data_IF_038672511416
#
_entry.id   IF_038672511416
#
_cell.length_a   1.000
_cell.length_b   1.000
_cell.length_c   1.000
_cell.angle_alpha   90.00
_cell.angle_beta   90.00
_cell.angle_gamma   90.00
#
_symmetry.space_group_name_H-M   'P 1'
#
loop_
_entity.id
_entity.type
_entity.pdbx_description
1 polymer ?
#
# COMPACT_ATOMS: atom_id res chain seq x y z
N UNK A 1 -64.36 -44.66 -43.76
CA UNK A 1 -64.29 -43.74 -44.99
C UNK A 1 -63.63 -42.84 -44.66
N UNK A 2 -63.11 -42.08 -44.88
CA UNK A 2 -62.34 -40.66 -44.94
C UNK A 2 -61.08 -40.36 -45.57
N UNK A 3 -61.15 -40.08 -46.83
CA UNK A 3 -59.42 -39.85 -47.26
C UNK A 3 -58.83 -38.83 -46.78
N UNK A 4 -57.55 -39.14 -46.04
CA UNK A 4 -56.53 -37.84 -45.58
C UNK A 4 -55.50 -37.70 -46.79
N UNK A 5 -56.01 -36.09 -47.21
CA UNK A 5 -55.10 -35.30 -48.04
C UNK A 5 -53.70 -34.64 -47.22
N UNK A 6 -52.50 -35.31 -47.53
CA UNK A 6 -51.38 -35.08 -47.33
C UNK A 6 -50.98 -34.21 -48.28
N UNK A 7 -50.79 -32.61 -48.36
CA UNK A 7 -50.28 -31.93 -49.92
C UNK A 7 -48.88 -31.62 -48.95
N UNK A 8 -47.99 -32.60 -49.96
CA UNK A 8 -45.98 -32.09 -50.13
C UNK A 8 -45.94 -31.22 -50.62
N UNK A 9 -45.55 -30.18 -49.93
CA UNK A 9 -44.77 -29.19 -50.38
C UNK A 9 -43.62 -29.34 -51.46
N UNK A 10 -43.00 -29.04 -52.33
CA UNK A 10 -42.47 -29.16 -53.48
C UNK A 10 -40.69 -28.65 -52.64
N UNK A 11 -39.79 -29.57 -53.04
CA UNK A 11 -38.53 -29.22 -52.06
C UNK A 11 -37.75 -27.97 -52.51
N UNK A 12 -37.92 -27.18 -53.16
CA UNK A 12 -37.78 -25.68 -53.92
C UNK A 12 -37.81 -24.65 -53.29
N UNK A 13 -38.65 -25.01 -52.56
CA UNK A 13 -39.27 -23.98 -51.97
C UNK A 13 -38.65 -23.45 -50.28
N UNK A 14 -38.29 -24.65 -49.77
CA UNK A 14 -37.34 -24.82 -48.34
C UNK A 14 -35.85 -24.46 -48.89
N UNK A 15 -35.53 -24.28 -49.71
CA UNK A 15 -34.09 -23.67 -50.13
C UNK A 15 -34.02 -22.51 -50.02
N UNK A 16 -35.05 -21.51 -50.31
CA UNK A 16 -35.20 -20.11 -50.79
C UNK A 16 -34.86 -19.41 -49.16
N UNK A 17 -35.94 -19.94 -48.44
CA UNK A 17 -36.41 -19.74 -46.92
C UNK A 17 -34.78 -19.60 -46.08
N UNK A 18 -33.81 -20.61 -46.23
CA UNK A 18 -32.33 -20.53 -45.52
C UNK A 18 -31.86 -19.49 -45.85
N UNK A 19 -31.40 -19.01 -46.99
CA UNK A 19 -31.04 -17.73 -47.55
C UNK A 19 -31.16 -16.80 -47.04
N UNK A 20 -32.32 -16.41 -46.79
CA UNK A 20 -32.92 -15.22 -45.88
C UNK A 20 -32.98 -14.70 -44.39
N UNK A 21 -32.75 -15.82 -43.92
CA UNK A 21 -32.62 -16.72 -42.33
C UNK A 21 -31.18 -15.72 -42.03
N UNK A 22 -29.87 -16.15 -42.73
CA UNK A 22 -29.25 -16.07 -42.66
C UNK A 22 -27.99 -14.40 -43.04
N UNK A 23 -28.87 -13.87 -44.01
CA UNK A 23 -28.81 -12.16 -44.13
C UNK A 23 -28.92 -11.32 -42.96
N UNK A 24 -30.90 -11.68 -42.38
CA UNK A 24 -31.22 -11.09 -41.64
C UNK A 24 -30.62 -11.22 -40.22
N UNK A 25 -29.78 -12.29 -39.55
CA UNK A 25 -29.05 -12.24 -37.86
C UNK A 25 -27.80 -11.37 -38.54
N UNK A 26 -27.20 -10.87 -39.58
CA UNK A 26 -26.00 -10.01 -39.58
C UNK A 26 -26.77 -8.32 -39.55
N UNK A 27 -27.95 -8.09 -38.92
CA UNK A 27 -28.32 -6.78 -39.39
C UNK A 27 -28.62 -5.97 -37.96
N UNK A 28 -28.16 -7.21 -36.41
CA UNK A 28 -28.63 -6.74 -35.47
C UNK A 28 -27.50 -5.63 -35.12
N UNK A 29 -27.89 -3.94 -34.84
CA UNK A 29 -27.59 -2.87 -34.58
C UNK A 29 -26.33 -3.39 -33.43
N UNK A 30 -24.73 -3.80 -33.39
CA UNK A 30 -23.77 -3.85 -32.60
C UNK A 30 -24.45 -2.29 -31.20
N UNK A 31 -24.55 -2.78 -30.47
CA UNK A 31 -24.87 -1.80 -29.62
C UNK A 31 -23.42 -1.29 -28.80
N UNK A 32 -23.39 0.04 -29.14
CA UNK A 32 -21.96 0.75 -28.90
C UNK A 32 -21.64 0.15 -27.40
N UNK A 33 -20.52 -0.47 -27.36
CA UNK A 33 -20.11 -0.72 -26.10
C UNK A 33 -19.61 0.96 -25.60
N UNK A 34 -20.35 1.09 -24.55
CA UNK A 34 -19.82 2.20 -23.95
C UNK A 34 -18.53 2.17 -23.15
N UNK A 35 -17.65 2.51 -23.54
CA UNK A 35 -16.25 2.67 -22.93
C UNK A 35 -16.80 3.58 -21.51
N UNK A 36 -16.78 2.88 -20.23
CA UNK A 36 -16.69 3.10 -19.08
C UNK A 36 -15.75 4.49 -19.44
N UNK A 37 -15.90 5.94 -19.66
CA UNK A 37 -14.76 6.79 -19.57
C UNK A 37 -14.69 7.05 -17.93
N UNK A 38 -13.60 6.24 -17.41
CA UNK A 38 -13.32 6.46 -15.82
C UNK A 38 -12.21 7.93 -15.95
N UNK A 39 -13.81 8.76 -15.37
CA UNK A 39 -12.97 9.64 -15.08
C UNK A 39 -11.68 10.87 -15.40
N UNK A 40 -11.43 10.76 -16.44
CA UNK A 40 -10.40 11.84 -16.91
C UNK A 40 -8.99 11.41 -16.61
N UNK A 41 -9.06 10.12 -15.73
CA UNK A 41 -7.36 9.39 -15.78
C UNK A 41 -6.97 8.75 -16.80
N UNK A 42 -6.19 8.99 -18.01
CA UNK A 42 -5.40 8.50 -18.86
C UNK A 42 -5.03 7.14 -18.01
N UNK A 43 -5.05 5.89 -18.72
CA UNK A 43 -4.42 5.07 -18.40
C UNK A 43 -2.70 5.29 -18.10
N UNK A 44 -2.22 5.34 -17.15
CA UNK A 44 -0.69 5.27 -16.54
C UNK A 44 0.00 3.95 -17.58
N UNK A 45 0.24 4.47 -18.84
CA UNK A 45 0.52 3.66 -20.09
C UNK A 45 2.23 3.74 -19.26
N UNK A 46 2.74 2.57 -18.57
CA UNK A 46 4.30 3.19 -17.61
C UNK A 46 4.22 2.05 -16.53
N UNK A 47 3.67 1.79 -15.98
CA UNK A 47 3.64 1.06 -14.86
C UNK A 47 3.71 -0.38 -14.72
N UNK A 48 4.96 -0.79 -15.32
CA UNK A 48 5.17 -2.14 -14.93
C UNK A 48 4.35 -2.73 -13.71
N UNK A 49 4.29 -3.70 -13.82
CA UNK A 49 3.33 -4.87 -12.98
C UNK A 49 3.07 -4.33 -11.80
N UNK A 50 1.68 -3.02 -11.35
CA UNK A 50 1.82 -2.74 -10.24
C UNK A 50 1.49 -4.07 -8.79
N UNK A 51 2.18 -3.53 -8.02
CA UNK A 51 1.94 -4.88 -6.93
C UNK A 51 0.44 -4.54 -6.39
N UNK A 52 -0.02 -6.48 -6.40
CA UNK A 52 -1.54 -6.19 -6.18
C UNK A 52 -1.67 -5.85 -4.37
N UNK A 53 -2.70 -5.21 -4.74
CA UNK A 53 -2.94 -5.13 -2.96
C UNK A 53 -2.37 -6.08 -1.61
N UNK A 54 -3.54 -6.66 -2.14
CA UNK A 54 -3.71 -8.43 -1.31
C UNK A 54 -1.75 -8.87 -1.28
N UNK A 55 -1.34 -8.78 -2.32
CA UNK A 55 0.60 -9.21 -2.12
C UNK A 55 1.00 -8.07 -0.62
N UNK A 56 0.72 -6.88 -1.27
CA UNK A 56 1.38 -5.75 -0.19
C UNK A 56 1.08 -5.92 1.25
N UNK A 57 -0.54 -6.31 1.03
CA UNK A 57 -1.16 -6.34 2.58
C UNK A 57 -0.70 -7.82 3.20
N UNK A 58 -0.22 -9.19 2.45
CA UNK A 58 0.51 -9.87 3.21
C UNK A 58 1.60 -10.20 3.56
N UNK A 59 2.76 -9.46 2.91
CA UNK A 59 3.78 -9.15 3.25
C UNK A 59 3.75 -7.90 4.30
N UNK A 60 3.10 -7.43 4.32
CA UNK A 60 2.77 -6.59 5.57
C UNK A 60 2.43 -7.28 6.88
N UNK A 61 1.58 -8.59 7.01
CA UNK A 61 1.14 -9.19 7.59
C UNK A 61 2.70 -9.88 8.17
N UNK A 62 2.78 -10.34 7.47
CA UNK A 62 4.15 -11.17 7.54
C UNK A 62 5.58 -10.44 8.67
N UNK A 63 5.52 -9.37 8.32
CA UNK A 63 6.40 -8.71 8.95
C UNK A 63 5.65 -7.99 10.18
N UNK A 64 4.70 -7.54 10.51
CA UNK A 64 3.86 -7.52 11.91
C UNK A 64 3.73 -8.46 12.44
N UNK A 65 3.68 -9.79 11.90
CA UNK A 65 3.67 -10.92 12.80
C UNK A 65 5.15 -11.25 13.59
N UNK A 66 6.11 -10.96 12.98
CA UNK A 66 8.05 -10.81 13.61
C UNK A 66 7.68 -9.69 14.74
N UNK A 67 7.15 -8.82 14.27
CA UNK A 67 7.60 -7.56 15.59
C UNK A 67 6.68 -7.76 16.52
N UNK A 68 5.19 -8.32 16.09
CA UNK A 68 4.33 -8.51 17.51
C UNK A 68 5.05 -10.05 18.44
N UNK A 69 5.85 -10.59 18.32
CA UNK A 69 6.86 -11.82 18.27
C UNK A 69 8.04 -11.05 19.35
N UNK A 70 8.15 -10.16 18.94
CA UNK A 70 9.73 -9.67 19.63
C UNK A 70 9.51 -9.46 20.99
N UNK A 71 10.45 -9.16 22.03
CA UNK A 71 10.82 -8.81 23.07
C UNK A 71 10.40 -7.62 22.96
N UNK A 72 10.97 -6.44 21.77
CA UNK A 72 10.93 -5.02 22.41
C UNK A 72 9.46 -4.79 21.57
N UNK A 73 8.41 -5.56 21.50
CA UNK A 73 6.75 -4.90 20.73
C UNK A 73 6.62 -4.54 22.40
N UNK A 74 6.08 -3.20 22.41
CA UNK A 74 5.55 -2.95 23.42
C UNK A 74 4.06 -2.61 23.42
N UNK A 75 3.51 -3.79 24.18
CA UNK A 75 1.74 -3.82 24.52
C UNK A 75 1.40 -2.40 25.71
N UNK A 76 1.35 -1.22 25.42
CA UNK A 76 1.36 -0.50 26.78
C UNK A 76 -0.06 0.68 26.29
N UNK A 77 -1.60 -0.10 26.60
CA UNK A 77 -3.12 0.33 26.52
C UNK A 77 -2.88 2.24 26.40
N UNK A 78 -1.74 2.92 27.81
CA UNK A 78 -1.79 4.52 27.88
C UNK A 78 -0.98 4.86 26.34
N UNK A 79 -0.11 4.30 26.06
CA UNK A 79 0.84 4.75 24.92
C UNK A 79 -0.06 4.43 23.60
N UNK A 80 -0.92 3.50 23.47
CA UNK A 80 -1.27 3.07 21.99
C UNK A 80 -2.18 4.11 22.14
N UNK A 81 -2.93 4.65 23.26
CA UNK A 81 -4.58 5.37 23.52
C UNK A 81 -3.76 6.52 22.67
N UNK A 82 -2.65 7.02 23.24
CA UNK A 82 -2.22 8.47 23.28
C UNK A 82 -2.03 8.16 21.24
N UNK A 83 -1.27 7.18 20.54
CA UNK A 83 -0.88 7.49 19.43
C UNK A 83 -2.24 7.86 18.84
N UNK A 84 -3.20 6.54 18.81
CA UNK A 84 -4.70 6.19 18.42
C UNK A 84 -5.06 7.84 18.24
N UNK A 85 -5.01 8.32 19.72
CA UNK A 85 -5.58 9.68 19.61
C UNK A 85 -5.11 11.12 18.33
N UNK A 86 -3.63 10.62 17.78
CA UNK A 86 -3.16 11.21 16.75
C UNK A 86 -3.53 10.72 15.23
N UNK A 87 -3.26 9.01 15.21
CA UNK A 87 -3.48 8.71 14.31
C UNK A 87 -4.91 8.36 13.44
N UNK A 88 -5.72 8.40 14.13
CA UNK A 88 -7.58 8.92 13.55
C UNK A 88 -7.72 9.47 13.18
N UNK A 89 -7.08 11.04 13.88
CA UNK A 89 -7.60 12.06 12.78
C UNK A 89 -6.79 12.34 11.47
N UNK A 90 -5.45 11.75 11.59
CA UNK A 90 -4.85 11.57 10.32
C UNK A 90 -4.98 11.04 9.25
N UNK A 91 -5.76 9.85 9.68
CA UNK A 91 -6.76 8.53 8.60
C UNK A 91 -7.95 9.46 8.12
N UNK A 92 -8.57 9.87 9.20
CA UNK A 92 -10.02 10.57 8.44
C UNK A 92 -9.74 11.91 7.80
N UNK A 93 -8.75 13.15 7.78
CA UNK A 93 -7.95 14.01 7.40
C UNK A 93 -7.59 13.57 5.45
N UNK A 94 -7.01 12.10 6.06
CA UNK A 94 -6.03 11.40 4.54
C UNK A 94 -7.65 11.06 3.60
N UNK A 95 -8.60 10.85 4.42
CA UNK A 95 -9.99 10.13 3.49
C UNK A 95 -10.54 11.02 3.09
N UNK A 96 -10.55 12.79 3.50
CA UNK A 96 -11.68 13.34 3.43
C UNK A 96 -10.57 14.30 2.17
N UNK A 97 -9.12 13.84 2.02
CA UNK A 97 -8.18 14.28 1.25
C UNK A 97 -8.55 13.53 0.02
N UNK A 98 -9.00 12.69 -0.42
CA UNK A 98 -8.87 11.11 -1.11
C UNK A 98 -7.63 10.70 -1.12
N UNK A 99 -6.59 10.92 -0.55
CA UNK A 99 -5.46 9.89 -0.49
C UNK A 99 -5.73 8.70 0.14
N UNK A 100 -6.46 8.61 1.00
CA UNK A 100 -7.33 7.62 1.19
C UNK A 100 -8.38 6.58 0.88
N UNK A 101 -7.96 6.02 -0.23
CA UNK A 101 -9.08 5.54 -1.25
C UNK A 101 -9.79 4.30 -0.45
N UNK A 102 -11.03 4.27 -0.53
CA UNK A 102 -12.15 2.97 -0.23
C UNK A 102 -11.31 1.52 -0.62
N UNK A 103 -10.29 1.55 -1.42
CA UNK A 103 -10.16 0.06 -1.88
C UNK A 103 -9.14 0.06 -0.86
N UNK A 104 -7.87 0.72 -0.46
CA UNK A 104 -6.69 0.82 0.68
C UNK A 104 -7.31 0.69 1.74
N UNK A 105 -7.91 1.36 2.09
CA UNK A 105 -9.16 1.88 3.72
C UNK A 105 -9.56 0.12 4.13
N UNK A 106 -10.25 -0.84 3.27
CA UNK A 106 -10.81 -1.64 3.07
C UNK A 106 -10.07 -3.13 2.78
N UNK A 107 -8.29 -2.57 2.61
CA UNK A 107 -7.70 -3.76 2.35
C UNK A 107 -6.61 -3.62 3.53
N UNK A 108 -6.37 -2.27 3.50
CA UNK A 108 -5.05 -2.05 4.39
C UNK A 108 -5.60 -2.43 6.20
N UNK A 109 -4.00 -2.77 7.13
CA UNK A 109 -4.65 -2.73 8.78
C UNK A 109 -4.64 -1.36 9.13
N UNK A 110 -4.32 -0.42 8.80
CA UNK A 110 -3.78 0.99 9.72
C UNK A 110 -3.39 0.89 11.05
N UNK A 111 -2.80 0.05 11.53
CA UNK A 111 -1.79 -0.48 13.04
C UNK A 111 -0.64 0.17 12.60
N UNK A 112 -0.83 0.65 14.16
CA UNK A 112 0.95 1.07 14.49
C UNK A 112 1.26 0.57 16.05
N UNK A 113 2.09 -0.08 15.11
CA UNK A 113 2.76 -0.86 16.35
C UNK A 113 3.95 0.00 17.02
N UNK A 114 3.90 -0.36 18.96
CA UNK A 114 5.21 0.82 19.65
C UNK A 114 6.30 -0.71 19.86
N UNK A 115 7.60 0.13 19.34
CA UNK A 115 8.57 -0.52 19.73
C UNK A 115 9.91 -0.08 21.06
N UNK A 116 9.66 -0.61 22.12
CA UNK A 116 10.61 0.08 22.77
C UNK A 116 12.31 -0.18 22.38
N UNK A 117 12.62 0.77 21.53
CA UNK A 117 13.44 1.11 20.93
C UNK A 117 14.30 2.87 21.53
N UNK A 118 14.87 3.27 21.41
CA UNK A 118 15.37 4.04 21.98
C UNK A 118 15.79 5.49 20.42
N UNK A 119 16.11 4.73 19.65
CA UNK A 119 16.28 5.40 18.53
C UNK A 119 15.05 6.49 18.16
N UNK A 120 15.17 8.03 17.41
CA UNK A 120 14.08 8.54 16.99
C UNK A 120 14.04 7.94 15.71
N UNK A 121 12.73 7.51 15.71
CA UNK A 121 12.71 6.89 14.68
C UNK A 121 10.99 6.06 14.84
N UNK A 122 10.32 6.48 13.44
CA UNK A 122 9.28 6.20 12.72
C UNK A 122 9.56 5.96 11.14
N UNK A 123 8.39 4.65 10.85
CA UNK A 123 8.93 3.57 9.88
C UNK A 123 7.03 3.29 9.40
N UNK A 124 7.14 3.21 7.67
CA UNK A 124 5.81 2.86 7.41
C UNK A 124 6.85 1.60 7.11
N UNK A 125 5.31 0.12 6.71
CA UNK A 125 5.64 -0.95 6.23
C UNK A 125 4.35 -1.53 5.01
N UNK A 126 4.39 -2.56 4.39
CA UNK A 126 3.51 -2.75 3.75
C UNK A 126 2.63 -3.04 4.43
N UNK A 127 1.70 -2.41 3.19
CA UNK A 127 -0.45 -2.97 3.62
C UNK A 127 -1.22 -2.19 5.30
N UNK A 128 -0.31 -1.35 5.04
CA UNK A 128 -1.34 0.01 6.14
C UNK A 128 -0.22 -0.57 7.56
N UNK A 129 0.61 -1.02 7.95
CA UNK A 129 1.11 -1.13 9.55
C UNK A 129 2.23 0.16 8.98
N UNK A 130 2.88 0.31 10.34
CA UNK A 130 3.68 1.57 11.00
C UNK A 130 4.17 0.81 12.51
N UNK A 131 5.67 0.97 12.06
CA UNK A 131 6.72 1.04 13.45
C UNK A 131 6.43 2.90 13.93
N UNK A 132 6.90 2.38 15.66
CA UNK A 132 6.78 3.80 16.28
C UNK A 132 8.00 3.77 17.08
N UNK A 133 9.04 4.23 17.31
CA UNK A 133 10.19 4.08 18.56
C UNK A 133 9.69 4.67 19.69
N UNK A 134 9.91 4.13 20.83
CA UNK A 134 9.62 4.99 21.43
C UNK A 134 10.82 6.48 22.13
N UNK A 135 11.82 5.86 21.34
CA UNK A 135 12.57 6.74 21.00
C UNK A 135 12.40 8.32 20.65
N UNK A 136 11.37 8.03 19.43
CA UNK A 136 10.79 9.16 18.99
C UNK A 136 9.76 10.19 20.11
N UNK A 137 8.43 9.50 20.14
CA UNK A 137 7.73 9.66 21.46
C UNK A 137 8.72 10.53 22.75
N UNK A 138 9.75 10.01 22.90
CA UNK A 138 10.32 11.05 23.86
C UNK A 138 11.07 12.22 23.66
N UNK A 139 11.63 11.95 22.24
CA UNK A 139 12.23 13.25 21.20
C UNK A 139 10.86 14.12 21.44
N UNK A 140 10.25 14.09 21.22
CA UNK A 140 8.91 15.57 20.49
C UNK A 140 8.67 16.43 21.47
N UNK A 141 8.25 17.39 21.37
CA UNK A 141 7.51 18.07 22.77
C UNK A 141 6.46 18.67 22.70
N UNK A 142 6.06 18.16 21.12
CA UNK A 142 4.55 18.52 21.37
C UNK A 142 3.86 17.28 20.39
N UNK A 143 2.63 17.34 20.33
CA UNK A 143 1.79 16.46 19.46
C UNK A 143 1.73 16.98 18.06
N UNK A 144 1.85 18.05 17.62
CA UNK A 144 2.39 18.27 16.37
C UNK A 144 3.34 17.99 15.59
N UNK A 145 4.67 17.80 16.85
CA UNK A 145 5.80 17.42 15.83
C UNK A 145 5.31 15.96 15.70
N UNK A 146 4.96 15.07 16.86
CA UNK A 146 4.58 13.35 16.45
C UNK A 146 3.43 13.43 15.68
N UNK A 147 2.38 14.73 15.38
CA UNK A 147 1.05 14.17 14.29
C UNK A 147 2.42 14.47 12.81
N UNK A 148 3.29 15.23 12.74
CA UNK A 148 4.01 15.73 11.29
C UNK A 148 4.44 14.44 10.86
N UNK A 149 5.64 13.62 11.64
CA UNK A 149 6.09 12.38 11.44
C UNK A 149 5.48 10.75 11.23
N UNK A 150 4.05 11.11 11.57
CA UNK A 150 3.41 10.17 12.04
C UNK A 150 2.11 10.32 10.03
N UNK A 151 1.90 11.42 9.90
CA UNK A 151 1.47 11.70 8.61
C UNK A 151 2.27 11.85 7.33
N UNK A 152 3.45 11.64 7.90
CA UNK A 152 4.42 11.61 6.29
C UNK A 152 4.69 10.27 6.30
N UNK A 153 5.00 8.78 7.47
CA UNK A 153 4.71 7.91 7.42
C UNK A 153 3.27 7.40 6.59
N UNK A 154 2.24 7.53 7.19
CA UNK A 154 1.37 7.56 6.40
C UNK A 154 1.04 7.80 4.71
N UNK A 155 1.91 8.84 4.74
CA UNK A 155 1.86 9.38 3.13
C UNK A 155 2.56 8.30 2.52
N UNK A 156 3.58 7.61 2.73
CA UNK A 156 4.35 6.72 2.34
C UNK A 156 3.65 5.33 1.82
N UNK A 157 2.91 4.99 2.94
CA UNK A 157 1.89 3.84 2.58
C UNK A 157 0.67 4.06 1.86
N UNK A 158 -0.02 5.45 1.57
CA UNK A 158 -1.50 5.76 1.10
C UNK A 158 -0.99 6.22 -0.64
N UNK A 159 0.27 6.48 -0.99
CA UNK A 159 1.07 6.94 -1.91
C UNK A 159 1.96 5.29 -2.62
N UNK A 160 1.63 4.59 -1.54
CA UNK A 160 2.35 2.69 -1.97
C UNK A 160 3.67 2.73 -2.65
N UNK A 161 4.61 4.11 -1.39
CA UNK A 161 5.68 4.06 -2.16
C UNK A 161 6.90 3.09 -1.98
N UNK A 162 6.41 2.10 -1.31
CA UNK A 162 6.94 0.70 -0.99
C UNK A 162 6.32 -0.50 -2.06
N UNK A 163 5.35 -0.71 -2.13
CA UNK A 163 4.82 -1.11 -3.57
C UNK A 163 5.59 -0.55 -4.90
N UNK A 164 5.41 0.48 -4.75
CA UNK A 164 6.12 1.44 -6.29
C UNK A 164 7.63 0.57 -6.30
N UNK A 165 8.65 0.51 -5.17
CA UNK A 165 9.48 0.53 -4.81
C UNK A 165 10.24 -1.31 -5.48
N UNK A 166 8.79 -1.97 -4.82
CA UNK A 166 8.55 -3.46 -5.30
C UNK A 166 8.45 -3.73 -6.77
N UNK A 167 8.27 -2.81 -7.13
CA UNK A 167 7.15 -3.12 -8.27
C UNK A 167 8.90 -2.89 -9.42
N UNK A 168 9.71 -1.93 -9.01
CA UNK A 168 10.63 -1.89 -10.19
C UNK A 168 12.08 -2.84 -9.15
N UNK A 169 12.12 -3.56 -8.59
CA UNK A 169 12.67 -4.77 -8.53
C UNK A 169 12.04 -6.01 -9.38
N UNK A 170 11.28 -5.71 -10.00
CA UNK A 170 10.55 -7.17 -10.62
C UNK A 170 9.78 -8.34 -9.79
N UNK A 171 9.93 -9.34 -10.47
CA UNK A 171 8.95 -10.16 -9.63
C UNK A 171 9.86 -11.22 -8.53
N UNK A 172 10.74 -10.79 -8.10
CA UNK A 172 11.46 -11.33 -7.10
C UNK A 172 11.16 -9.79 -5.70
N UNK A 173 10.74 -8.46 -6.21
CA UNK A 173 10.72 -7.58 -5.32
C UNK A 173 9.88 -7.96 -3.81
N UNK A 174 8.86 -8.31 -3.97
CA UNK A 174 8.31 -9.19 -2.75
C UNK A 174 8.98 -9.99 -1.48
N UNK A 175 9.55 -10.17 -2.04
CA UNK A 175 10.27 -11.75 -1.23
C UNK A 175 11.49 -10.98 -0.41
N UNK A 176 12.33 -10.22 -1.46
CA UNK A 176 13.51 -9.30 -1.39
C UNK A 176 13.45 -8.14 -0.11
N UNK A 177 12.39 -7.82 -0.77
CA UNK A 177 12.06 -6.24 0.13
C UNK A 177 11.63 -7.03 1.33
N UNK A 178 10.80 -7.82 2.07
CA UNK A 178 10.49 -8.50 3.06
C UNK A 178 11.60 -9.11 3.58
N UNK A 179 12.74 -9.50 3.32
CA UNK A 179 14.06 -10.55 4.02
C UNK A 179 15.15 -9.37 3.99
N UNK A 180 14.39 -7.83 3.31
CA UNK A 180 15.17 -6.35 4.09
C UNK A 180 15.08 -5.89 5.19
N UNK A 181 13.56 -5.70 5.16
CA UNK A 181 12.88 -5.23 6.26
C UNK A 181 13.24 -6.36 7.73
N UNK A 182 12.77 -7.78 7.39
CA UNK A 182 13.40 -8.19 8.31
C UNK A 182 14.95 -8.11 8.85
N UNK A 183 15.45 -8.01 8.12
CA UNK A 183 16.78 -7.94 8.18
C UNK A 183 17.41 -6.65 9.11
N UNK A 184 16.96 -5.82 8.94
CA UNK A 184 16.86 -4.37 9.56
C UNK A 184 16.30 -4.24 10.98
N UNK A 185 15.57 -5.05 10.86
CA UNK A 185 14.04 -5.32 12.62
C UNK A 185 15.88 -6.40 13.36
N UNK A 186 16.49 -6.94 12.50
CA UNK A 186 17.12 -8.04 13.39
C UNK A 186 18.36 -7.47 13.73
N UNK A 187 19.11 -6.07 12.44
CA UNK A 187 20.24 -5.48 12.64
C UNK A 187 20.34 -4.14 13.67
N UNK A 188 19.27 -3.86 14.04
CA UNK A 188 19.06 -2.89 15.11
C UNK A 188 19.26 -3.23 16.15
N UNK A 189 18.48 -4.81 16.80
CA UNK A 189 18.73 -5.57 17.80
C UNK A 189 20.35 -5.73 18.18
N UNK A 190 21.09 -6.30 17.57
CA UNK A 190 22.52 -6.64 17.38
C UNK A 190 23.60 -4.88 17.75
N UNK A 191 22.98 -3.88 17.37
CA UNK A 191 23.83 -2.60 17.95
C UNK A 191 23.33 -2.53 18.94
N UNK A 192 22.81 -2.88 19.90
CA UNK A 192 22.59 -2.92 21.70
C UNK A 192 23.70 -4.05 21.80
N UNK A 193 23.91 -5.17 21.45
CA UNK A 193 24.36 -6.09 21.80
C UNK A 193 26.07 -5.81 22.11
N UNK A 194 26.69 -5.38 23.02
CA UNK A 194 28.28 -4.65 23.20
C UNK A 194 28.73 -5.94 23.44
N UNK A 195 29.13 -7.06 22.81
CA UNK A 195 29.68 -8.31 22.47
C UNK A 195 30.71 -8.67 20.85
N UNK A 196 30.45 -7.63 20.20
CA UNK A 196 31.01 -7.82 18.50
C UNK A 196 32.33 -7.44 18.36
N UNK A 197 33.13 -8.05 17.97
CA UNK A 197 34.44 -7.46 17.73
C UNK A 197 34.43 -6.42 16.66
N UNK A 198 35.22 -5.14 16.92
CA UNK A 198 35.27 -4.39 15.75
C UNK A 198 35.13 -4.68 14.03
N UNK A 199 35.62 -5.54 14.07
CA UNK A 199 35.62 -6.14 12.73
C UNK A 199 34.56 -6.65 12.19
N UNK A 200 33.72 -7.52 12.71
CA UNK A 200 32.40 -8.16 12.42
C UNK A 200 31.24 -6.63 12.62
N UNK A 201 31.64 -5.57 13.43
CA UNK A 201 30.77 -4.04 13.79
C UNK A 201 31.01 -3.79 12.72
N UNK A 202 32.18 -3.48 11.85
CA UNK A 202 32.11 -2.82 10.68
C UNK A 202 31.35 -3.48 9.41
N UNK A 203 31.84 -4.75 9.51
CA UNK A 203 30.78 -5.73 8.25
C UNK A 203 29.70 -5.53 8.33
N UNK A 204 28.97 -6.11 9.60
CA UNK A 204 27.68 -5.71 9.43
C UNK A 204 27.02 -4.17 9.55
N UNK A 205 27.55 -3.11 10.14
CA UNK A 205 27.15 -1.63 9.97
C UNK A 205 27.58 -1.33 8.73
N UNK A 206 28.33 -1.89 7.73
CA UNK A 206 28.09 -1.63 6.08
C UNK A 206 27.36 -2.22 5.92
N UNK A 207 26.96 -3.06 5.62
CA UNK A 207 25.19 -4.39 5.40
C UNK A 207 23.89 -3.66 5.49
N UNK A 208 24.23 -2.98 7.08
CA UNK A 208 23.03 -2.62 7.72
C UNK A 208 22.91 -1.50 6.65
N UNK A 209 23.80 -0.42 6.48
CA UNK A 209 23.83 1.16 5.68
C UNK A 209 23.65 0.89 4.53
N UNK A 210 23.78 -0.43 3.99
CA UNK A 210 24.08 -0.57 2.15
C UNK A 210 22.12 -0.83 1.85
N UNK A 211 21.86 -1.56 3.42
CA UNK A 211 20.39 -2.00 3.14
C UNK A 211 19.48 -0.80 3.55
N UNK A 212 19.98 0.35 4.60
CA UNK A 212 19.53 1.35 4.92
C UNK A 212 19.34 2.29 3.42
N UNK A 213 20.07 2.04 2.82
CA UNK A 213 20.38 3.14 1.66
C UNK A 213 19.49 2.80 0.71
N UNK A 214 18.79 1.16 0.25
CA UNK A 214 18.24 0.35 -0.42
C UNK A 214 16.98 0.94 -0.10
N UNK A 215 16.73 0.69 1.26
CA UNK A 215 15.15 1.26 1.60
C UNK A 215 14.76 2.97 1.68
N UNK A 216 15.42 3.63 1.53
CA UNK A 216 15.81 5.26 1.32
C UNK A 216 15.09 5.48 0.23
N UNK A 217 13.92 5.65 0.34
CA UNK A 217 12.66 6.40 -0.88
C UNK A 217 13.51 7.01 -1.72
N UNK A 218 13.07 7.45 -2.65
CA UNK A 218 13.62 8.08 -3.94
C UNK A 218 13.30 9.68 -3.32
N UNK A 219 13.83 10.65 -3.83
CA UNK A 219 13.96 11.83 -3.08
C UNK A 219 12.68 12.51 -4.01
N UNK A 220 12.22 12.14 -4.95
CA UNK A 220 10.88 12.40 -5.50
C UNK A 220 9.53 12.16 -4.57
N UNK A 221 10.28 10.77 -4.47
CA UNK A 221 8.70 10.00 -3.13
C UNK A 221 8.91 11.10 -1.62
N UNK A 222 10.11 11.16 -1.48
CA UNK A 222 10.06 11.85 0.01
C UNK A 222 9.51 13.25 0.04
N UNK A 223 9.51 13.99 -1.20
CA UNK A 223 8.82 15.18 -1.20
C UNK A 223 7.62 15.20 -1.48
N UNK A 224 6.58 13.95 -2.14
CA UNK A 224 5.69 13.29 -2.10
C UNK A 224 4.97 13.48 -0.98
N UNK A 225 5.81 12.61 -0.11
CA UNK A 225 5.60 12.16 1.17
C UNK A 225 5.36 13.52 2.12
N UNK A 226 5.85 14.27 2.04
CA UNK A 226 6.66 15.67 2.48
C UNK A 226 4.80 16.40 2.58
N UNK A 227 4.80 16.34 1.09
CA UNK A 227 3.59 17.16 0.53
C UNK A 227 2.52 16.41 0.84
N UNK A 228 2.13 15.59 0.61
CA UNK A 228 1.03 15.16 1.19
C UNK A 228 0.74 14.45 2.83
N UNK A 229 1.64 14.63 3.38
CA UNK A 229 1.39 14.60 4.54
C UNK A 229 1.09 15.77 5.74
N UNK A 230 2.02 16.92 4.82
CA UNK A 230 1.68 18.31 5.30
C UNK A 230 -0.22 18.86 5.12
N UNK A 231 -0.20 18.75 4.14
CA UNK A 231 -1.86 18.64 3.30
C UNK A 231 -2.70 17.77 4.53
N UNK A 232 -2.14 16.56 4.69
CA UNK A 232 -2.77 15.61 6.22
C UNK A 232 -3.14 16.21 7.45
N UNK A 233 -1.52 16.57 7.66
CA UNK A 233 -1.76 16.89 9.04
C UNK A 233 -2.37 18.30 9.64
N UNK A 234 -2.27 19.14 8.74
CA UNK A 234 -2.90 20.34 8.85
C UNK A 234 -4.48 20.52 8.37
N UNK A 235 -5.28 19.55 7.72
CA UNK A 235 -6.54 18.94 7.60
C UNK A 235 -7.31 18.44 8.76
N UNK A 236 -6.14 17.91 9.31
CA UNK A 236 -6.51 16.99 11.00
C UNK A 236 -6.01 18.24 12.27
N UNK A 237 -6.09 19.32 11.59
CA UNK A 237 -6.11 20.42 12.76
C UNK A 237 -4.79 20.79 13.29
N UNK A 238 -3.64 20.36 12.79
CA UNK A 238 -2.20 20.23 13.74
C UNK A 238 -1.37 21.17 13.18
N UNK A 239 -1.07 21.86 14.18
CA UNK A 239 0.27 23.22 13.38
C UNK A 239 1.18 22.68 12.60
N UNK A 240 1.29 23.67 11.22
CA UNK A 240 2.18 23.37 10.11
C UNK A 240 3.09 23.35 11.02
N UNK A 241 3.87 24.19 11.90
CA UNK A 241 5.41 24.37 12.32
C UNK A 241 6.02 22.73 12.86
N UNK A 242 5.03 22.04 13.35
CA UNK A 242 5.17 20.90 13.54
C UNK A 242 6.34 19.74 12.43
N UNK A 243 6.00 20.14 11.37
CA UNK A 243 6.41 19.67 10.44
C UNK A 243 8.02 20.54 9.40
N UNK A 244 8.96 21.14 10.00
CA UNK A 244 9.79 21.79 10.02
C UNK A 244 11.01 21.66 10.86
N UNK A 245 10.72 20.45 11.60
CA UNK A 245 11.95 20.62 12.68
C UNK A 245 12.45 19.17 12.47
#
# INVERSE_FOLDING_TARGET
MAHMFSTLLPPHLLRRLGVWGVCAAMLLPMAPAQAQLNNGRLPNLGDGAEVPLGVERRLGESIAREIYRDPDYLDDPVLGDYLQSIWQPLLASARQRGELTPELEQQFAWEVALIRERSINAFALPGGYLGVHLGLISAVSSADELASVLAHELSHVTQRHIARMIAQQGRQGPMVMGAMILGMLAASRTANASSMSAANAVMVGGQAAAIQSQLNFSRDMEREADRVGYGVMTEAGYEPQGFVT
#
